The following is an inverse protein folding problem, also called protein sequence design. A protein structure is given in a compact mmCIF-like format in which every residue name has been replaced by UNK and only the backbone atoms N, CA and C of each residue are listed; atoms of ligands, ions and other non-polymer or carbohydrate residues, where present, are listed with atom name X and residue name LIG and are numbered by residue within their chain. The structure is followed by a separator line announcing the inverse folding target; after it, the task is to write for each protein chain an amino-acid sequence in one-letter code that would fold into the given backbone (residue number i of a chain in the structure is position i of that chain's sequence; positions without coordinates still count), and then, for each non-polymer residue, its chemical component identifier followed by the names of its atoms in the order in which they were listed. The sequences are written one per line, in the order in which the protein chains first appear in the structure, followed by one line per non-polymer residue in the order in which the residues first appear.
data_IF_001379588224
#
_entry.id   IF_001379588224
#
_cell.length_a   1.000
_cell.length_b   1.000
_cell.length_c   1.000
_cell.angle_alpha   90.00
_cell.angle_beta   90.00
_cell.angle_gamma   90.00
#
_symmetry.space_group_name_H-M   'P 1'
#
loop_
_entity.id
_entity.type
_entity.pdbx_description
1 polymer ?
#
# COMPACT_ATOMS: atom_id res chain seq x y z
N UNK A 1 -6.30 -46.88 15.82
CA UNK A 1 -7.03 -45.79 16.86
C UNK A 1 -6.26 -44.41 16.83
N UNK A 2 -7.32 -43.16 16.06
CA UNK A 2 -7.28 -41.78 16.11
C UNK A 2 -5.72 -41.15 15.75
N UNK A 3 -5.24 -40.33 14.95
CA UNK A 3 -4.39 -39.32 14.66
C UNK A 3 -5.39 -38.43 14.12
N UNK A 4 -5.39 -37.27 14.90
CA UNK A 4 -6.16 -35.81 14.70
C UNK A 4 -5.48 -35.07 13.66
N UNK A 5 -5.59 -34.87 12.23
CA UNK A 5 -4.84 -33.94 11.62
C UNK A 5 -5.16 -32.82 10.63
N UNK A 6 -6.57 -32.25 11.59
CA UNK A 6 -7.55 -31.52 10.77
C UNK A 6 -8.11 -30.11 11.74
N UNK A 7 -7.07 -29.37 12.09
CA UNK A 7 -7.49 -27.98 11.67
C UNK A 7 -6.69 -26.44 11.33
N UNK A 8 -7.11 -26.91 9.89
CA UNK A 8 -6.22 -25.77 9.22
C UNK A 8 -7.39 -25.03 8.29
N UNK A 9 -8.63 -25.21 8.98
CA UNK A 9 -9.60 -24.68 7.87
C UNK A 9 -10.97 -23.35 8.81
N UNK A 10 -9.83 -22.32 9.15
CA UNK A 10 -10.61 -21.43 10.21
C UNK A 10 -10.36 -19.80 9.50
N UNK A 11 -9.11 -19.95 8.54
CA UNK A 11 -9.03 -19.05 7.96
C UNK A 11 -9.77 -18.43 6.77
N UNK A 12 -10.91 -18.84 6.71
CA UNK A 12 -11.95 -18.00 5.68
C UNK A 12 -12.40 -16.84 6.01
N UNK A 13 -11.68 -15.76 6.23
CA UNK A 13 -12.13 -14.31 6.09
C UNK A 13 -13.63 -13.74 5.29
N UNK A 14 -14.11 -14.24 6.21
CA UNK A 14 -15.76 -13.51 6.17
C UNK A 14 -15.56 -12.23 5.92
N UNK A 15 -15.08 -11.49 4.71
CA UNK A 15 -15.51 -10.29 4.06
C UNK A 15 -16.44 -9.71 4.62
N UNK A 16 -16.50 -9.08 5.91
CA UNK A 16 -17.62 -8.21 6.76
C UNK A 16 -18.03 -7.23 6.20
N UNK A 17 -19.08 -6.86 5.50
CA UNK A 17 -19.77 -5.98 5.11
C UNK A 17 -19.52 -4.70 5.54
N UNK A 18 -18.45 -3.44 5.96
CA UNK A 18 -18.53 -2.10 6.67
C UNK A 18 -19.74 -2.28 6.96
N UNK A 19 -20.70 -2.37 8.46
CA UNK A 19 -21.89 -1.97 8.87
C UNK A 19 -20.95 -0.67 9.60
N UNK A 20 -21.02 0.57 9.33
CA UNK A 20 -20.25 1.87 9.87
C UNK A 20 -21.54 2.20 11.15
N UNK A 21 -20.51 1.92 12.11
CA UNK A 21 -21.37 2.62 13.38
C UNK A 21 -21.38 4.04 13.43
N UNK A 22 -22.37 4.65 13.77
CA UNK A 22 -22.13 6.32 13.87
C UNK A 22 -21.30 6.71 15.28
N UNK A 23 -19.90 6.86 15.16
CA UNK A 23 -19.02 7.49 16.36
C UNK A 23 -17.42 6.37 16.45
N UNK A 24 -16.93 5.97 15.05
CA UNK A 24 -15.37 5.99 15.22
C UNK A 24 -14.84 6.95 14.61
N UNK A 25 -13.85 7.22 15.66
CA UNK A 25 -12.65 8.89 15.09
C UNK A 25 -12.55 8.37 13.76
N UNK A 26 -12.99 9.37 13.01
CA UNK A 26 -12.42 9.33 11.61
C UNK A 26 -10.81 9.17 11.29
N UNK A 27 -10.28 8.05 11.27
CA UNK A 27 -9.07 7.68 10.88
C UNK A 27 -8.74 8.17 9.37
N UNK A 28 -8.09 9.44 9.53
CA UNK A 28 -8.02 9.21 8.11
C UNK A 28 -7.00 8.38 7.08
N UNK A 29 -7.14 7.83 6.64
CA UNK A 29 -6.77 6.49 6.19
C UNK A 29 -6.55 7.28 4.40
N UNK A 30 -4.99 8.00 4.35
CA UNK A 30 -4.96 8.53 3.16
C UNK A 30 -5.23 7.21 2.06
N UNK A 31 -6.01 7.28 1.05
CA UNK A 31 -6.24 6.28 0.28
C UNK A 31 -4.74 6.85 -0.50
N UNK A 32 -4.36 4.96 -1.42
CA UNK A 32 -3.39 4.90 -2.20
C UNK A 32 -3.47 5.75 -3.46
N UNK A 33 -2.24 6.31 -3.86
CA UNK A 33 -1.97 7.10 -5.07
C UNK A 33 -0.66 6.32 -6.18
N UNK A 34 -1.22 5.99 -7.27
CA UNK A 34 -0.64 5.73 -8.30
C UNK A 34 0.52 6.68 -8.61
N UNK A 35 2.10 6.23 -8.87
CA UNK A 35 3.11 7.60 -9.05
C UNK A 35 3.36 7.11 -10.45
N UNK A 36 3.90 7.66 -11.13
CA UNK A 36 4.98 7.69 -12.29
C UNK A 36 6.32 7.88 -12.38
N UNK A 37 7.76 6.96 -12.45
CA UNK A 37 8.77 7.98 -12.28
C UNK A 37 9.21 7.79 -13.66
N UNK A 38 9.80 9.25 -13.94
CA UNK A 38 10.33 9.53 -14.84
C UNK A 38 11.51 9.68 -15.42
N UNK A 39 12.21 8.92 -14.18
CA UNK A 39 14.04 9.39 -13.82
C UNK A 39 14.77 8.26 -15.72
N UNK A 40 16.11 8.61 -15.07
CA UNK A 40 16.64 7.66 -16.26
C UNK A 40 17.14 5.99 -15.99
N UNK A 41 17.11 5.67 -14.67
CA UNK A 41 17.50 4.53 -13.98
C UNK A 41 16.37 3.84 -13.05
N UNK A 42 16.63 2.80 -12.84
CA UNK A 42 15.75 2.55 -11.58
C UNK A 42 15.81 3.20 -10.37
N UNK A 43 14.94 3.94 -9.79
CA UNK A 43 14.99 4.14 -8.42
C UNK A 43 14.16 3.27 -7.23
N UNK A 44 14.95 3.11 -6.40
CA UNK A 44 14.31 2.57 -5.22
C UNK A 44 14.49 3.54 -3.47
N UNK A 45 12.69 3.62 -3.33
CA UNK A 45 12.81 4.59 -2.08
C UNK A 45 11.85 3.84 -0.97
N UNK A 46 12.27 4.07 0.34
CA UNK A 46 11.51 3.67 1.48
C UNK A 46 10.77 4.29 1.62
N UNK A 47 9.18 4.19 1.87
CA UNK A 47 8.13 5.28 2.37
C UNK A 47 8.99 5.29 4.27
N UNK A 48 8.50 6.52 4.34
CA UNK A 48 9.11 6.70 5.80
C UNK A 48 7.89 6.58 6.90
N UNK A 49 7.23 6.57 6.78
CA UNK A 49 5.34 6.28 7.86
C UNK A 49 5.74 4.99 7.65
N UNK A 50 5.38 3.99 6.69
CA UNK A 50 4.80 2.74 6.58
C UNK A 50 5.99 1.59 6.26
N UNK A 51 7.44 2.37 6.14
CA UNK A 51 8.54 1.30 5.82
C UNK A 51 8.05 0.74 4.45
N UNK A 52 7.29 0.89 3.30
CA UNK A 52 7.47 0.00 2.37
C UNK A 52 8.52 0.11 1.28
N UNK A 53 9.36 -0.66 1.07
CA UNK A 53 10.31 -0.36 -0.13
C UNK A 53 9.38 -0.30 -1.66
N UNK A 54 9.34 0.42 -2.28
CA UNK A 54 9.11 0.97 -3.65
C UNK A 54 9.91 1.18 -4.71
N UNK A 55 9.61 0.16 -5.63
CA UNK A 55 11.25 -0.58 -6.56
C UNK A 55 10.43 0.40 -8.02
N UNK A 56 10.52 1.36 -8.52
CA UNK A 56 10.30 1.95 -9.68
C UNK A 56 11.98 1.27 -10.77
N UNK A 57 11.36 0.17 -11.32
CA UNK A 57 12.06 -0.11 -12.63
C UNK A 57 12.81 0.68 -13.79
N UNK A 58 12.33 1.55 -13.74
CA UNK A 58 13.11 2.40 -14.77
C UNK A 58 12.05 3.74 -15.33
N UNK A 59 12.02 4.43 -16.67
CA UNK A 59 11.08 5.72 -17.13
C UNK A 59 10.10 4.89 -17.61
N UNK A 60 9.25 5.70 -17.11
CA UNK A 60 7.57 5.63 -17.08
C UNK A 60 7.33 4.59 -16.38
N UNK A 61 7.97 3.73 -15.38
CA UNK A 61 7.81 2.75 -14.25
C UNK A 61 6.39 3.54 -13.33
N UNK A 62 5.57 2.52 -12.99
CA UNK A 62 4.12 2.94 -12.04
C UNK A 62 4.09 1.82 -11.33
N UNK A 63 3.86 2.71 -9.99
CA UNK A 63 3.81 1.90 -8.49
C UNK A 63 2.35 2.72 -7.77
N UNK A 64 1.59 1.82 -7.27
CA UNK A 64 0.95 2.35 -6.06
C UNK A 64 1.40 2.47 -4.63
N UNK A 65 1.26 4.02 -4.16
CA UNK A 65 1.99 4.26 -2.77
C UNK A 65 1.18 4.50 -2.03
N UNK A 66 1.69 4.36 -0.91
CA UNK A 66 0.46 4.45 0.83
C UNK A 66 0.32 5.71 0.59
N UNK A 67 -0.81 5.74 0.73
CA UNK A 67 -1.39 7.54 1.23
C UNK A 67 -0.56 8.55 1.89
N UNK A 68 0.05 7.96 3.40
CA UNK A 68 0.97 8.30 4.37
C UNK A 68 1.84 8.25 3.78
N UNK A 69 2.61 8.00 3.05
CA UNK A 69 4.22 8.25 2.29
C UNK A 69 3.74 8.69 1.06
N UNK A 70 3.32 9.55 0.35
CA UNK A 70 2.65 10.46 -0.45
C UNK A 70 3.45 11.81 -0.54
N UNK A 71 2.97 12.04 0.74
CA UNK A 71 3.71 13.79 1.17
C UNK A 71 5.37 13.49 1.08
N UNK A 72 5.83 12.60 1.52
CA UNK A 72 7.16 12.17 0.98
C UNK A 72 7.56 12.35 -0.43
N UNK A 73 7.13 11.12 -0.58
CA UNK A 73 7.41 11.03 -2.06
C UNK A 73 7.45 11.90 -3.47
N UNK A 74 6.46 13.18 -2.75
CA UNK A 74 6.15 13.57 -4.13
C UNK A 74 8.05 14.80 -3.97
N UNK A 75 8.97 14.72 -2.57
CA UNK A 75 9.80 15.67 -2.97
C UNK A 75 10.82 14.97 -3.62
N UNK A 76 10.87 13.59 -3.89
CA UNK A 76 11.67 13.03 -5.09
C UNK A 76 11.82 13.30 -5.98
N UNK A 77 12.59 13.38 -6.69
CA UNK A 77 12.87 13.91 -8.07
C UNK A 77 12.69 12.93 -9.04
N UNK A 78 11.64 13.37 -9.99
CA UNK A 78 10.78 12.57 -11.16
C UNK A 78 9.96 11.36 -10.65
N UNK A 79 9.67 11.57 -9.88
CA UNK A 79 8.28 10.96 -9.28
C UNK A 79 7.14 11.70 -9.15
N UNK A 80 6.12 11.66 -10.33
CA UNK A 80 4.70 12.71 -10.34
C UNK A 80 3.92 11.82 -10.07
N UNK A 81 2.63 11.85 -8.84
CA UNK A 81 1.23 11.40 -8.64
C UNK A 81 0.20 10.99 -10.08
N UNK A 82 -0.14 10.22 -10.06
CA UNK A 82 -1.23 9.75 -11.31
C UNK A 82 -2.59 10.23 -10.39
N UNK A 83 -3.20 11.50 -10.93
CA UNK A 83 -4.50 11.93 -10.44
C UNK A 83 -5.92 11.05 -11.42
#
# INVERSE_FOLDING_TARGET
MSCCGSQRTAFRSESSTPSQAPGEPTYWTSLPVEFEYTGASQLTVTGPLTGILYVFAGPGARLQVHGSDVPSLLSVPGLKPLS
#
